data_IF_025447768374
#
_entry.id   IF_025447768374
#
_cell.length_a   1.000
_cell.length_b   1.000
_cell.length_c   1.000
_cell.angle_alpha   90.00
_cell.angle_beta   90.00
_cell.angle_gamma   90.00
#
_symmetry.space_group_name_H-M   'P 1'
#
loop_
_entity.id
_entity.type
_entity.pdbx_description
1 polymer ?
#
# COMPACT_ATOMS: atom_id res chain seq x y z
N UNK A 1 -47.84 -5.85 30.67
CA UNK A 1 -48.42 -4.95 31.53
C UNK A 1 -47.88 -4.88 32.66
N UNK A 2 -47.24 -3.43 33.02
CA UNK A 2 -46.46 -2.70 33.51
C UNK A 2 -46.62 -1.02 33.70
N UNK A 3 -46.71 -0.56 34.50
CA UNK A 3 -47.19 1.00 34.27
C UNK A 3 -46.23 2.08 34.53
N UNK A 4 -46.22 3.46 33.56
CA UNK A 4 -45.28 4.48 34.12
C UNK A 4 -45.46 5.14 35.38
N UNK A 5 -44.20 5.29 35.88
CA UNK A 5 -43.70 5.98 36.68
C UNK A 5 -43.54 7.53 36.86
N UNK A 6 -44.62 8.16 36.84
CA UNK A 6 -44.00 9.95 36.90
C UNK A 6 -43.70 9.89 37.71
N UNK A 7 -42.40 10.78 37.87
CA UNK A 7 -41.88 12.25 38.95
C UNK A 7 -42.34 13.45 38.68
N UNK A 8 -42.43 13.92 39.64
CA UNK A 8 -43.56 15.28 40.53
C UNK A 8 -41.78 15.71 40.54
N UNK A 9 -41.86 17.28 40.10
CA UNK A 9 -41.28 18.50 40.54
C UNK A 9 -41.74 19.61 41.37
N UNK A 10 -41.32 19.68 42.51
CA UNK A 10 -41.19 20.08 43.39
C UNK A 10 -40.19 21.01 44.25
N UNK A 11 -39.64 21.71 44.19
CA UNK A 11 -38.97 22.92 45.52
C UNK A 11 -37.95 23.04 44.86
N UNK A 12 -37.34 24.79 44.28
CA UNK A 12 -37.69 25.92 45.34
C UNK A 12 -36.74 26.02 46.53
N UNK A 13 -35.64 26.96 45.86
CA UNK A 13 -34.72 27.50 47.04
C UNK A 13 -34.56 29.10 45.92
N UNK A 14 -35.36 30.29 46.37
CA UNK A 14 -34.85 31.66 46.11
C UNK A 14 -33.54 31.96 46.91
N UNK A 15 -32.80 32.97 46.13
CA UNK A 15 -31.45 33.59 46.80
C UNK A 15 -31.07 34.63 45.93
N UNK A 16 -31.34 35.77 46.17
CA UNK A 16 -30.74 37.00 46.11
C UNK A 16 -30.60 37.98 44.82
N UNK A 17 -31.55 38.82 44.55
CA UNK A 17 -31.40 39.93 43.74
C UNK A 17 -30.43 40.67 43.73
N UNK A 18 -29.24 40.89 43.25
CA UNK A 18 -28.34 41.94 43.48
C UNK A 18 -28.57 42.91 41.85
N UNK A 19 -29.09 44.41 42.35
CA UNK A 19 -29.47 45.49 41.40
C UNK A 19 -27.60 45.22 40.63
N UNK A 20 -27.66 45.64 39.00
CA UNK A 20 -26.27 46.23 38.60
C UNK A 20 -26.96 47.89 37.97
N UNK A 21 -26.31 48.63 37.92
CA UNK A 21 -27.42 49.59 37.14
C UNK A 21 -27.18 50.03 35.87
N UNK A 22 -28.02 49.79 35.05
CA UNK A 22 -28.64 50.00 33.48
C UNK A 22 -27.67 51.19 33.14
N UNK A 23 -26.56 51.17 32.47
CA UNK A 23 -25.44 52.00 31.60
C UNK A 23 -26.57 51.96 30.20
N UNK A 24 -27.25 52.85 30.03
CA UNK A 24 -27.72 52.76 28.58
C UNK A 24 -26.60 53.78 27.59
N UNK A 25 -26.22 52.89 26.75
CA UNK A 25 -25.56 53.19 25.36
C UNK A 25 -26.56 53.46 24.57
N UNK A 26 -26.42 55.04 23.86
CA UNK A 26 -27.40 55.08 22.47
C UNK A 26 -26.79 54.50 21.62
N UNK A 27 -27.75 53.40 21.59
CA UNK A 27 -27.58 52.94 19.83
C UNK A 27 -27.80 53.76 18.67
N UNK A 28 -26.42 53.46 18.18
CA UNK A 28 -25.92 54.00 16.60
C UNK A 28 -26.37 53.55 15.75
N UNK A 29 -27.98 53.92 15.10
CA UNK A 29 -28.21 53.37 13.92
C UNK A 29 -27.18 53.24 13.13
N UNK A 30 -26.28 54.50 12.49
CA UNK A 30 -25.65 54.32 11.33
C UNK A 30 -24.27 53.48 10.89
N UNK A 31 -24.35 52.22 12.01
CA UNK A 31 -23.08 51.06 12.03
C UNK A 31 -23.94 50.17 10.97
N UNK A 32 -24.98 49.65 10.67
CA UNK A 32 -25.83 48.39 9.61
C UNK A 32 -25.61 49.43 8.39
N UNK A 33 -23.60 49.31 7.86
CA UNK A 33 -23.97 49.21 6.82
C UNK A 33 -23.21 47.92 6.62
N UNK A 34 -24.20 46.94 6.20
CA UNK A 34 -24.46 45.37 5.43
C UNK A 34 -23.47 45.62 4.68
N UNK A 35 -21.92 45.68 4.75
CA UNK A 35 -21.25 44.92 3.31
C UNK A 35 -21.98 44.32 2.98
N UNK A 36 -22.31 44.54 1.12
CA UNK A 36 -22.57 43.24 0.52
C UNK A 36 -21.74 42.27 0.70
N UNK A 37 -22.89 40.93 1.04
CA UNK A 37 -22.26 39.44 0.92
C UNK A 37 -21.59 39.04 0.00
N UNK A 38 -20.09 38.89 -0.11
CA UNK A 38 -18.97 38.83 -1.11
C UNK A 38 -20.19 37.98 -2.44
N UNK A 39 -20.23 38.10 -3.25
CA UNK A 39 -21.11 36.87 -4.22
C UNK A 39 -20.51 35.59 -3.62
N UNK A 40 -21.26 35.11 -3.14
CA UNK A 40 -20.35 33.40 -3.37
C UNK A 40 -19.85 32.76 -4.06
N UNK A 41 -18.53 33.08 -3.72
CA UNK A 41 -17.42 32.18 -4.52
C UNK A 41 -18.27 30.75 -5.24
N UNK A 42 -18.04 31.07 -5.89
CA UNK A 42 -18.51 29.90 -7.25
C UNK A 42 -17.94 28.78 -6.69
N UNK A 43 -18.71 27.54 -5.90
CA UNK A 43 -17.89 26.88 -5.79
C UNK A 43 -17.52 25.80 -7.01
N UNK A 44 -15.53 25.75 -7.02
CA UNK A 44 -15.40 25.45 -8.22
C UNK A 44 -16.15 24.08 -8.62
N UNK A 45 -16.46 24.73 -10.14
CA UNK A 45 -17.92 23.60 -10.65
C UNK A 45 -16.35 22.18 -10.03
N UNK A 46 -16.94 21.08 -9.63
CA UNK A 46 -16.51 19.63 -9.66
C UNK A 46 -16.12 19.47 -10.75
N UNK A 47 -14.83 19.70 -11.35
CA UNK A 47 -14.72 19.28 -13.02
C UNK A 47 -14.99 17.38 -12.96
N UNK A 48 -15.93 17.13 -13.20
CA UNK A 48 -15.94 16.11 -13.56
C UNK A 48 -14.65 15.37 -14.27
N UNK A 49 -13.66 14.39 -13.46
CA UNK A 49 -12.69 14.51 -13.70
C UNK A 49 -12.53 13.97 -15.17
N UNK A 50 -11.68 14.45 -16.17
CA UNK A 50 -11.64 13.98 -17.58
C UNK A 50 -11.37 12.67 -17.30
N UNK A 51 -12.49 12.05 -17.93
CA UNK A 51 -12.53 10.52 -18.19
C UNK A 51 -11.79 9.65 -19.00
N UNK A 52 -10.72 10.33 -19.66
CA UNK A 52 -9.44 10.36 -19.74
C UNK A 52 -8.54 10.35 -18.69
N UNK A 53 -8.08 10.99 -18.21
CA UNK A 53 -7.60 11.62 -17.42
C UNK A 53 -7.39 9.96 -16.13
N UNK A 54 -8.42 10.08 -15.72
CA UNK A 54 -8.74 8.59 -14.99
C UNK A 54 -8.84 7.38 -15.59
N UNK A 55 -9.00 7.17 -16.80
CA UNK A 55 -9.00 5.59 -17.40
C UNK A 55 -6.97 5.67 -17.90
N UNK A 56 -6.56 6.51 -17.88
CA UNK A 56 -4.68 6.65 -17.91
C UNK A 56 -4.44 6.19 -16.62
N UNK A 57 -5.07 6.75 -15.35
CA UNK A 57 -4.70 6.88 -14.42
C UNK A 57 -4.58 5.23 -13.96
N UNK A 58 -5.89 4.59 -14.18
CA UNK A 58 -6.00 3.19 -14.42
C UNK A 58 -5.20 2.36 -14.77
N UNK A 59 -4.88 2.41 -16.07
CA UNK A 59 -3.88 2.10 -17.08
C UNK A 59 -2.78 1.97 -16.33
N UNK A 60 -2.45 3.19 -16.26
CA UNK A 60 -1.18 3.29 -15.42
C UNK A 60 -0.80 2.50 -14.09
N UNK A 61 -1.51 2.38 -13.15
CA UNK A 61 -1.79 1.50 -12.10
C UNK A 61 -2.00 -0.20 -11.98
N UNK A 62 -2.61 -0.22 -13.25
CA UNK A 62 -2.22 -1.45 -13.53
C UNK A 62 -1.07 -2.34 -14.47
N UNK A 63 -0.78 -1.11 -14.83
CA UNK A 63 0.97 -1.67 -15.22
C UNK A 63 1.96 -1.35 -13.78
N UNK A 64 1.53 -0.47 -12.87
CA UNK A 64 2.52 -0.58 -11.71
C UNK A 64 2.32 -2.15 -10.94
N UNK A 65 1.38 -2.29 -11.40
CA UNK A 65 0.65 -3.65 -10.52
C UNK A 65 1.89 -4.86 -11.22
N UNK A 66 1.55 -4.66 -12.14
CA UNK A 66 2.67 -5.64 -13.00
C UNK A 66 4.01 -5.36 -12.56
N UNK A 67 4.52 -4.53 -12.88
CA UNK A 67 5.89 -4.32 -12.66
C UNK A 67 6.35 -4.45 -10.91
N UNK A 68 5.80 -4.22 -9.92
CA UNK A 68 6.00 -4.16 -8.56
C UNK A 68 5.90 -5.91 -8.38
N UNK A 69 5.03 -6.53 -9.15
CA UNK A 69 5.50 -7.79 -8.72
C UNK A 69 6.23 -8.95 -9.77
N UNK A 70 6.42 -8.70 -11.13
CA UNK A 70 7.31 -8.87 -11.65
C UNK A 70 8.58 -9.75 -11.78
N UNK A 71 8.96 -9.18 -10.39
CA UNK A 71 10.22 -9.28 -10.22
C UNK A 71 10.46 -10.89 -9.16
N UNK A 72 9.10 -11.19 -8.49
CA UNK A 72 9.18 -12.79 -8.26
C UNK A 72 9.21 -13.64 -9.60
N UNK A 73 7.72 -13.66 -10.10
CA UNK A 73 7.68 -14.52 -11.56
C UNK A 73 9.29 -14.71 -11.85
N UNK A 74 10.11 -13.37 -12.50
CA UNK A 74 10.93 -13.78 -13.29
C UNK A 74 12.38 -14.19 -12.24
N UNK A 75 11.75 -14.30 -10.99
CA UNK A 75 13.40 -14.40 -10.27
C UNK A 75 14.52 -15.49 -10.35
N UNK A 76 13.36 -16.90 -11.02
CA UNK A 76 14.58 -18.06 -11.35
C UNK A 76 14.88 -17.64 -12.53
N UNK A 77 14.67 -16.67 -13.17
CA UNK A 77 15.00 -16.64 -14.74
C UNK A 77 16.53 -15.31 -14.65
N UNK A 78 16.29 -14.62 -13.67
CA UNK A 78 17.50 -14.13 -13.53
C UNK A 78 18.60 -14.25 -12.84
N UNK A 79 17.87 -15.52 -11.77
CA UNK A 79 18.98 -15.98 -10.75
C UNK A 79 19.74 -17.10 -11.95
N UNK A 80 19.30 -17.75 -12.71
CA UNK A 80 19.88 -18.79 -13.83
C UNK A 80 20.73 -17.74 -15.17
N UNK A 81 20.17 -16.38 -15.06
CA UNK A 81 20.85 -15.56 -16.31
C UNK A 81 22.26 -15.21 -15.31
N UNK A 82 22.57 -15.05 -13.82
CA UNK A 82 23.27 -13.99 -13.53
C UNK A 82 24.24 -15.22 -12.64
N UNK A 83 23.76 -16.35 -12.45
CA UNK A 83 24.63 -17.52 -11.74
C UNK A 83 24.33 -17.02 -10.11
N UNK A 84 23.12 -16.60 -9.68
CA UNK A 84 22.90 -16.03 -8.45
C UNK A 84 22.34 -17.03 -7.66
N UNK A 85 23.27 -17.48 -6.44
CA UNK A 85 22.20 -17.81 -4.83
C UNK A 85 21.66 -16.73 -4.69
N UNK A 86 20.40 -16.98 -3.79
CA UNK A 86 19.39 -16.71 -3.35
C UNK A 86 19.89 -15.33 -2.13
N UNK A 87 20.96 -15.57 -1.96
CA UNK A 87 21.31 -14.06 -1.11
C UNK A 87 21.37 -13.42 -1.89
N UNK A 88 21.83 -13.63 -3.08
CA UNK A 88 22.21 -12.25 -4.17
C UNK A 88 20.73 -12.16 -5.00
N UNK A 89 19.87 -13.20 -4.76
CA UNK A 89 18.79 -12.77 -5.70
C UNK A 89 18.00 -11.61 -5.24
N UNK A 90 18.55 -12.13 -3.18
CA UNK A 90 17.12 -11.20 -2.61
C UNK A 90 17.62 -10.05 -2.67
N UNK A 91 19.05 -9.56 -2.93
CA UNK A 91 19.29 -7.77 -2.90
C UNK A 91 18.45 -7.59 -4.04
N UNK A 92 17.88 -7.89 -4.84
CA UNK A 92 17.19 -7.23 -6.22
C UNK A 92 15.41 -6.71 -5.29
N UNK A 93 15.25 -7.24 -4.27
CA UNK A 93 14.25 -6.95 -3.58
C UNK A 93 14.73 -5.57 -2.93
N UNK A 94 15.79 -5.61 -2.07
CA UNK A 94 16.58 -4.63 -1.72
C UNK A 94 16.04 -3.55 -2.29
N UNK A 95 16.61 -3.65 -3.61
CA UNK A 95 17.25 -2.73 -4.86
C UNK A 95 15.95 -2.00 -5.07
N UNK A 96 14.48 -2.73 -5.34
CA UNK A 96 12.90 -2.36 -5.73
C UNK A 96 12.51 -1.68 -4.64
N UNK A 97 12.70 -2.15 -3.19
CA UNK A 97 12.33 -1.51 -2.06
C UNK A 97 12.94 -0.14 -1.87
N UNK A 98 14.38 -0.11 -1.68
CA UNK A 98 14.85 1.32 -1.31
C UNK A 98 14.74 1.95 -2.42
N UNK A 99 15.06 1.17 -3.81
CA UNK A 99 14.09 2.52 -4.72
C UNK A 99 13.11 3.32 -4.32
N UNK A 100 12.15 2.78 -4.09
CA UNK A 100 10.71 3.39 -3.58
C UNK A 100 10.42 4.03 -2.30
N UNK A 101 11.29 3.92 -1.20
CA UNK A 101 11.80 4.36 -0.33
C UNK A 101 12.20 5.93 -1.13
N UNK A 102 13.33 5.96 -1.56
CA UNK A 102 13.61 7.50 -2.39
C UNK A 102 12.73 7.86 -3.09
N UNK A 103 12.11 7.18 -4.41
CA UNK A 103 10.78 7.58 -5.07
C UNK A 103 9.46 8.35 -4.20
N UNK A 104 9.46 7.48 -3.27
CA UNK A 104 8.28 7.84 -2.37
C UNK A 104 8.87 9.51 -1.84
N UNK A 105 10.14 9.53 -1.31
CA UNK A 105 10.70 10.73 -0.67
C UNK A 105 10.73 12.03 -1.83
N UNK A 106 11.04 11.52 -2.85
CA UNK A 106 10.70 12.39 -4.38
C UNK A 106 9.89 12.94 -4.78
N UNK A 107 8.24 11.89 -4.86
CA UNK A 107 7.14 12.34 -4.73
C UNK A 107 6.58 13.49 -4.37
N UNK A 108 7.04 13.17 -3.06
CA UNK A 108 6.69 14.80 -2.20
C UNK A 108 7.20 16.03 -2.63
N UNK A 109 8.70 15.71 -2.83
CA UNK A 109 9.17 16.98 -3.11
C UNK A 109 9.16 17.99 -4.53
N UNK A 110 8.77 16.17 -5.25
CA UNK A 110 7.93 16.79 -6.95
C UNK A 110 6.73 17.52 -7.06
N UNK A 111 5.72 16.68 -6.05
CA UNK A 111 4.15 17.18 -6.55
C UNK A 111 4.27 18.47 -6.05
N UNK A 112 4.84 19.30 -5.01
CA UNK A 112 5.04 20.67 -4.22
C UNK A 112 5.63 21.68 -5.42
N UNK A 113 6.81 21.26 -6.19
CA UNK A 113 7.56 21.81 -7.07
C UNK A 113 6.73 22.02 -8.42
N UNK A 114 6.30 20.95 -9.01
CA UNK A 114 6.07 20.72 -10.58
C UNK A 114 4.71 20.09 -10.57
N UNK A 115 4.05 19.64 -9.90
CA UNK A 115 2.52 19.33 -9.89
C UNK A 115 2.67 17.89 -9.95
N UNK A 116 1.08 17.07 -10.17
CA UNK A 116 1.40 15.55 -10.17
C UNK A 116 1.72 14.92 -11.38
N UNK A 117 1.00 15.66 -12.36
CA UNK A 117 1.44 15.26 -13.67
C UNK A 117 3.60 14.96 -13.73
N UNK A 118 3.95 15.70 -13.42
CA UNK A 118 5.71 15.32 -13.68
C UNK A 118 6.39 14.03 -12.32
N UNK A 119 5.03 14.54 -11.45
CA UNK A 119 5.56 12.84 -10.40
C UNK A 119 5.20 11.90 -11.62
N UNK A 120 3.73 11.91 -11.41
CA UNK A 120 3.66 10.19 -11.89
C UNK A 120 4.42 10.10 -13.33
N UNK A 121 4.64 10.61 -14.44
CA UNK A 121 4.98 10.53 -15.90
C UNK A 121 6.78 10.37 -15.93
N UNK A 122 6.81 10.99 -14.79
CA UNK A 122 8.72 10.58 -14.39
C UNK A 122 8.81 9.14 -14.14
N UNK A 123 7.87 8.89 -13.12
CA UNK A 123 7.48 7.03 -12.46
C UNK A 123 7.38 6.40 -13.46
N UNK A 124 6.20 6.80 -14.31
CA UNK A 124 6.05 5.55 -15.56
C UNK A 124 7.27 5.87 -16.49
N UNK A 125 7.81 6.68 -16.53
CA UNK A 125 9.28 6.77 -17.03
C UNK A 125 10.37 5.72 -16.61
N UNK A 126 10.53 6.21 -15.48
CA UNK A 126 11.66 5.35 -14.85
C UNK A 126 11.34 3.53 -14.81
N UNK A 127 10.27 3.30 -14.37
CA UNK A 127 9.85 2.09 -14.52
C UNK A 127 10.04 1.85 -15.72
N UNK A 128 9.68 2.14 -16.98
CA UNK A 128 9.73 1.70 -18.29
C UNK A 128 11.05 1.89 -18.80
N UNK A 129 12.38 2.38 -18.34
CA UNK A 129 13.63 2.35 -18.60
C UNK A 129 14.02 0.80 -17.11
N UNK A 130 13.80 1.06 -16.62
CA UNK A 130 14.19 -0.41 -15.64
C UNK A 130 13.63 -1.64 -15.97
N UNK A 131 12.31 -1.82 -16.79
CA UNK A 131 11.52 -2.87 -17.06
C UNK A 131 12.64 -2.92 -18.91
N UNK A 132 13.14 -2.23 -19.29
CA UNK A 132 13.50 -2.56 -20.81
C UNK A 132 15.20 -3.55 -20.52
N UNK A 133 15.73 -2.33 -19.28
CA UNK A 133 16.99 -2.67 -18.80
C UNK A 133 17.40 -4.04 -17.43
N UNK A 134 16.13 -4.47 -17.72
CA UNK A 134 16.26 -5.59 -16.73
C UNK A 134 17.14 -6.94 -16.79
N UNK A 135 17.06 -7.38 -18.16
CA UNK A 135 17.58 -8.16 -18.84
C UNK A 135 19.18 -7.66 -19.51
N UNK A 136 19.72 -7.02 -18.75
CA UNK A 136 21.18 -6.37 -18.91
C UNK A 136 22.27 -7.61 -19.00
N UNK A 137 23.14 -7.40 -19.58
CA UNK A 137 24.66 -8.36 -19.61
C UNK A 137 25.23 -8.60 -18.50
N UNK A 138 25.00 -7.25 -16.76
CA UNK A 138 25.37 -7.57 -15.87
C UNK A 138 24.94 -7.60 -14.58
N UNK A 139 24.90 -8.54 -13.55
CA UNK A 139 24.02 -8.27 -12.16
C UNK A 139 23.92 -6.86 -11.71
N UNK A 140 24.77 -5.96 -11.79
CA UNK A 140 25.13 -4.38 -11.23
C UNK A 140 24.34 -3.55 -12.38
N UNK A 141 23.95 -4.15 -13.20
CA UNK A 141 23.17 -3.35 -14.20
C UNK A 141 21.81 -3.89 -14.21
N UNK A 142 21.14 -4.91 -13.61
CA UNK A 142 20.17 -5.49 -13.49
C UNK A 142 19.75 -5.11 -12.14
N UNK A 143 20.35 -5.08 -11.18
CA UNK A 143 20.07 -4.03 -9.51
C UNK A 143 20.17 -2.04 -9.84
N UNK A 144 20.75 -2.06 -10.79
CA UNK A 144 20.16 -0.75 -11.13
C UNK A 144 18.56 -0.56 -11.69
N UNK A 145 18.74 -1.30 -12.79
CA UNK A 145 17.45 -1.97 -12.98
C UNK A 145 16.35 -1.67 -12.42
N UNK A 146 16.41 -2.75 -11.47
CA UNK A 146 15.84 -3.04 -10.30
C UNK A 146 15.56 -1.73 -9.17
N UNK A 147 16.47 -1.22 -9.00
CA UNK A 147 16.74 0.23 -7.92
C UNK A 147 15.65 1.18 -9.06
N UNK A 148 15.80 1.82 -10.52
CA UNK A 148 15.15 2.66 -11.22
C UNK A 148 13.70 2.27 -11.52
N UNK A 149 13.33 1.13 -11.27
CA UNK A 149 11.66 0.34 -10.94
C UNK A 149 11.34 0.59 -9.56
N UNK A 150 11.55 0.82 -8.83
CA UNK A 150 11.40 0.82 -7.61
C UNK A 150 11.48 2.43 -7.34
N UNK A 151 12.08 3.32 -8.17
CA UNK A 151 11.89 4.62 -7.81
C UNK A 151 10.85 5.50 -8.64
N UNK A 152 10.86 4.56 -9.60
CA UNK A 152 9.50 5.04 -10.66
C UNK A 152 7.85 4.42 -9.84
N UNK A 153 8.03 3.08 -9.22
CA UNK A 153 7.34 3.02 -8.17
C UNK A 153 6.54 3.55 -7.27
N UNK A 154 7.36 4.35 -6.22
CA UNK A 154 7.92 5.33 -5.34
C UNK A 154 7.36 6.85 -5.70
N UNK A 155 7.48 6.98 -6.90
CA UNK A 155 7.26 8.52 -7.79
C UNK A 155 5.61 8.43 -7.84
N UNK A 156 5.18 7.27 -8.69
CA UNK A 156 3.73 6.93 -8.97
C UNK A 156 2.69 6.60 -8.29
N UNK A 157 2.87 5.40 -7.47
CA UNK A 157 1.73 4.96 -6.61
C UNK A 157 1.56 6.42 -5.41
N UNK A 158 2.09 6.61 -4.53
CA UNK A 158 1.59 7.92 -3.71
C UNK A 158 0.70 9.03 -4.56
N UNK A 159 1.54 9.41 -5.34
CA UNK A 159 1.08 10.57 -6.71
C UNK A 159 0.00 10.39 -6.91
N UNK A 160 -0.41 8.89 -7.83
CA UNK A 160 -1.69 8.75 -8.49
C UNK A 160 -2.65 8.67 -7.43
N UNK A 161 -2.43 7.83 -5.82
CA UNK A 161 -3.48 8.17 -4.65
C UNK A 161 -3.96 9.16 -4.20
N UNK A 162 -2.94 10.13 -3.67
CA UNK A 162 -3.20 11.57 -4.17
C UNK A 162 -4.47 12.16 -4.63
N UNK A 163 -4.00 12.69 -6.13
CA UNK A 163 -4.14 12.63 -7.14
C UNK A 163 -6.15 12.28 -7.51
N UNK A 164 -5.93 10.68 -7.67
CA UNK A 164 -7.28 10.17 -7.37
C UNK A 164 -8.04 10.60 -6.07
N UNK A 165 -7.42 10.58 -4.81
CA UNK A 165 -8.63 11.33 -4.05
C UNK A 165 -8.66 12.77 -3.84
N UNK A 166 -8.30 13.90 -4.40
CA UNK A 166 -8.48 15.03 -4.95
C UNK A 166 -9.61 15.31 -6.02
N UNK A 167 -9.30 14.41 -7.08
CA UNK A 167 -10.34 14.41 -7.92
C UNK A 167 -11.71 13.61 -7.91
N UNK A 168 -11.53 12.95 -6.19
CA UNK A 168 -12.85 12.83 -6.02
C UNK A 168 -13.24 12.99 -4.75
N UNK A 169 -13.50 14.15 -4.17
CA UNK A 169 -13.54 14.61 -3.02
C UNK A 169 -15.21 14.25 -2.36
N UNK A 170 -15.79 13.88 -3.03
CA UNK A 170 -17.17 12.95 -2.23
C UNK A 170 -17.29 11.81 -2.20
N UNK A 171 -16.37 10.88 -2.78
CA UNK A 171 -15.96 9.45 -3.35
C UNK A 171 -14.95 8.88 -2.78
N UNK A 172 -14.14 9.91 -2.27
CA UNK A 172 -12.67 9.09 -1.79
C UNK A 172 -12.03 7.76 -1.75
N UNK A 173 -13.21 7.67 -0.47
CA UNK A 173 -12.95 5.75 -0.40
C UNK A 173 -12.53 4.99 -1.63
N UNK A 174 -14.42 5.01 -1.81
CA UNK A 174 -14.25 4.43 -3.14
C UNK A 174 -13.40 4.53 -4.76
N UNK A 175 -13.15 5.61 -4.69
CA UNK A 175 -12.15 6.20 -5.83
C UNK A 175 -10.50 5.60 -5.15
N UNK A 176 -10.22 5.28 -4.42
CA UNK A 176 -9.10 4.69 -4.03
C UNK A 176 -9.18 2.98 -4.03
N UNK A 177 -10.30 2.74 -3.72
CA UNK A 177 -10.51 1.30 -3.68
C UNK A 177 -10.68 0.94 -5.34
N UNK A 178 -11.24 1.64 -6.30
CA UNK A 178 -11.19 1.41 -7.47
C UNK A 178 -9.98 1.33 -8.19
N UNK A 179 -8.84 2.57 -7.94
CA UNK A 179 -7.68 2.23 -8.52
C UNK A 179 -7.02 1.20 -7.94
N UNK A 180 -6.77 0.99 -6.38
CA UNK A 180 -6.02 0.09 -6.11
C UNK A 180 -6.38 -1.62 -6.78
N UNK A 181 -7.68 -1.59 -6.61
CA UNK A 181 -8.03 -2.71 -7.48
C UNK A 181 -7.36 -2.82 -8.62
N UNK A 182 -7.15 -1.67 -9.67
CA UNK A 182 -6.68 -1.76 -10.93
C UNK A 182 -5.32 -2.13 -10.65
N UNK A 183 -4.37 -1.82 -9.62
CA UNK A 183 -3.06 -2.40 -9.37
C UNK A 183 -3.14 -4.13 -8.97
N UNK A 184 -4.11 -4.00 -8.48
CA UNK A 184 -4.18 -5.60 -7.87
C UNK A 184 -4.76 -6.38 -9.27
N UNK A 185 -5.45 -6.19 -10.36
CA UNK A 185 -5.64 -7.04 -10.93
C UNK A 185 -4.36 -6.82 -12.44
N UNK A 186 -3.30 -5.72 -12.25
CA UNK A 186 -1.92 -5.96 -12.95
C UNK A 186 -1.28 -7.06 -11.98
N UNK A 187 -1.20 -6.71 -10.36
CA UNK A 187 -0.25 -7.95 -9.63
C UNK A 187 -0.71 -9.44 -9.66
N UNK A 188 -1.97 -9.78 -9.85
CA UNK A 188 -2.55 -10.90 -9.92
C UNK A 188 -2.41 -11.24 -11.86
N UNK A 189 -1.97 -10.32 -13.01
CA UNK A 189 -2.37 -10.76 -14.10
C UNK A 189 -0.39 -11.25 -14.55
N UNK A 190 0.57 -10.40 -14.00
CA UNK A 190 1.72 -10.31 -14.03
C UNK A 190 2.09 -11.77 -14.19
N UNK A 191 1.96 -13.16 -13.70
CA UNK A 191 2.63 -14.37 -13.62
C UNK A 191 1.87 -15.26 -14.73
N UNK A 192 0.61 -14.24 -15.33
CA UNK A 192 0.09 -15.34 -16.52
C UNK A 192 1.02 -14.70 -17.84
N UNK A 193 1.10 -13.61 -17.40
CA UNK A 193 2.23 -12.53 -18.92
C UNK A 193 3.75 -13.87 -19.11
N UNK A 194 4.28 -13.89 -18.20
CA UNK A 194 5.58 -14.51 -17.75
C UNK A 194 5.57 -16.03 -17.93
N UNK A 195 4.42 -16.70 -17.23
CA UNK A 195 4.04 -17.56 -18.36
C UNK A 195 4.23 -17.79 -19.33
N UNK A 196 3.08 -17.53 -20.11
CA UNK A 196 3.22 -17.39 -21.43
C UNK A 196 3.93 -16.80 -22.33
N UNK A 197 4.75 -16.24 -21.80
CA UNK A 197 5.94 -15.35 -22.32
C UNK A 197 7.42 -16.39 -22.48
N UNK A 198 7.67 -17.11 -21.12
CA UNK A 198 8.58 -17.91 -21.36
C UNK A 198 8.47 -19.41 -21.89
N UNK A 199 7.22 -19.98 -21.86
CA UNK A 199 6.81 -20.90 -23.00
C UNK A 199 7.17 -21.06 -24.27
N UNK A 200 7.54 -19.57 -24.58
CA UNK A 200 8.05 -19.28 -26.38
C UNK A 200 9.42 -19.05 -25.87
N UNK A 201 10.06 -18.93 -24.91
CA UNK A 201 11.75 -18.24 -24.70
C UNK A 201 11.75 -17.17 -25.27
N UNK A 202 10.58 -16.19 -24.64
CA UNK A 202 10.47 -14.86 -25.57
C UNK A 202 10.71 -13.42 -24.17
N UNK A 203 10.79 -14.19 -23.11
CA UNK A 203 10.98 -13.15 -21.82
C UNK A 203 11.40 -11.74 -21.57
N UNK A 204 12.37 -11.59 -22.94
CA UNK A 204 12.55 -9.85 -23.21
C UNK A 204 11.76 -9.30 -23.75
N UNK A 205 10.75 -9.95 -24.76
CA UNK A 205 9.68 -9.16 -25.34
C UNK A 205 8.49 -8.61 -24.01
N UNK A 206 8.46 -9.34 -23.08
CA UNK A 206 7.38 -8.81 -21.58
C UNK A 206 7.87 -7.79 -21.03
N UNK A 207 9.26 -7.57 -20.78
CA UNK A 207 10.17 -6.63 -20.53
C UNK A 207 9.80 -5.18 -21.35
N UNK A 208 10.07 -5.59 -22.48
CA UNK A 208 10.04 -4.32 -23.83
C UNK A 208 8.57 -4.15 -24.11
N UNK A 209 7.36 -4.73 -23.83
CA UNK A 209 6.30 -4.99 -24.23
C UNK A 209 5.74 -3.98 -23.12
N UNK A 210 5.74 -4.15 -21.46
CA UNK A 210 5.66 -3.74 -20.67
C UNK A 210 6.12 -1.95 -20.47
N UNK A 211 7.55 -2.14 -20.95
CA UNK A 211 8.23 -0.70 -21.07
C UNK A 211 7.44 0.06 -22.12
N UNK A 212 6.97 -0.32 -23.20
CA UNK A 212 6.54 0.20 -24.37
C UNK A 212 5.36 0.93 -23.84
N UNK A 213 4.08 -0.25 -23.39
CA UNK A 213 3.47 0.18 -22.36
C UNK A 213 2.92 1.49 -21.35
N UNK A 214 4.04 1.36 -20.34
CA UNK A 214 4.02 2.11 -19.86
C UNK A 214 4.81 3.85 -20.41
N UNK A 215 5.57 3.94 -21.43
CA UNK A 215 5.70 5.18 -22.27
C UNK A 215 4.34 5.64 -22.96
N UNK A 216 3.93 4.76 -23.64
CA UNK A 216 2.43 4.69 -24.39
C UNK A 216 1.47 5.61 -23.20
N UNK A 217 1.54 5.21 -21.69
CA UNK A 217 0.72 6.18 -20.94
C UNK A 217 1.26 7.27 -20.47
N UNK A 218 2.54 7.00 -20.02
CA UNK A 218 2.83 8.21 -19.81
C UNK A 218 2.48 9.33 -20.82
N UNK A 219 3.44 9.13 -22.40
CA UNK A 219 2.88 9.91 -23.67
C UNK A 219 0.84 10.67 -23.71
N UNK A 220 0.55 9.51 -23.20
CA UNK A 220 -0.73 10.01 -23.01
C UNK A 220 -1.37 10.91 -21.84
N UNK A 221 -0.39 10.86 -20.61
CA UNK A 221 -0.66 11.52 -19.92
C UNK A 221 -0.05 12.99 -19.98
N UNK A 222 1.02 13.32 -20.76
CA UNK A 222 1.43 14.52 -21.40
C UNK A 222 0.03 15.29 -21.86
N UNK A 223 -0.34 14.57 -22.99
CA UNK A 223 -1.69 15.19 -23.28
C UNK A 223 -2.97 15.73 -23.11
N UNK A 224 -2.78 14.91 -21.54
CA UNK A 224 -4.58 15.44 -21.08
C UNK A 224 -4.21 16.49 -19.75
N UNK A 225 -5.11 17.17 -19.65
CA UNK A 225 -5.25 18.50 -18.40
C UNK A 225 -5.14 17.72 -17.00
N UNK A 226 -3.93 17.90 -16.78
CA UNK A 226 -4.53 18.07 -15.06
C UNK A 226 -4.73 19.25 -14.05
N UNK A 227 -5.35 18.95 -12.41
CA UNK A 227 -5.96 19.52 -12.17
C UNK A 227 -4.65 20.85 -11.49
N UNK A 228 -4.73 22.10 -11.31
CA UNK A 228 -3.97 23.08 -11.17
C UNK A 228 -3.28 22.49 -9.41
N UNK A 229 -1.69 23.19 -9.51
CA UNK A 229 -1.54 22.86 -8.09
C UNK A 229 -2.14 24.11 -7.17
N UNK A 230 -2.90 23.11 -6.18
CA UNK A 230 -3.16 24.19 -5.13
C UNK A 230 -2.21 23.91 -3.51
N UNK A 231 -1.49 25.04 -3.73
CA UNK A 231 -0.26 25.18 -2.39
C UNK A 231 -1.15 24.39 -1.44
N UNK A 232 -0.99 23.50 -1.00
CA UNK A 232 -1.29 22.98 0.66
C UNK A 232 -0.83 24.11 1.53
N UNK A 233 -1.82 24.38 2.47
CA UNK A 233 -1.64 25.24 3.24
C UNK A 233 -0.68 25.05 4.35
N UNK A 234 0.58 26.37 4.74
CA UNK A 234 1.47 25.81 5.55
C UNK A 234 1.42 25.61 6.83
N UNK A 235 0.31 24.66 7.19
CA UNK A 235 0.03 24.53 8.77
C UNK A 235 1.32 23.77 9.36
N UNK A 236 2.36 24.08 9.14
CA UNK A 236 3.63 23.29 10.13
C UNK A 236 3.65 23.85 11.60
N UNK A 237 2.26 22.79 11.96
CA UNK A 237 2.44 23.11 13.51
C UNK A 237 3.71 22.68 13.76
N UNK A 238 3.71 23.28 14.93
CA UNK A 238 5.01 22.74 15.68
C UNK A 238 4.56 21.15 16.36
N UNK A 239 6.24 20.55 15.86
CA UNK A 239 5.41 19.13 16.62
C UNK A 239 5.94 18.69 18.10
N UNK A 240 4.50 18.61 18.60
CA UNK A 240 4.26 17.93 19.77
C UNK A 240 5.94 16.96 20.43
N UNK A 241 6.36 17.33 20.58
CA UNK A 241 7.69 16.26 21.25
C UNK A 241 7.10 14.79 22.04
N UNK A 242 5.77 14.60 22.85
CA UNK A 242 5.54 14.09 23.34
C UNK A 242 5.17 12.56 22.34
N UNK A 243 4.66 12.68 20.95
CA UNK A 243 4.01 12.18 20.26
C UNK A 243 4.65 10.65 19.52
N UNK A 244 6.32 10.85 19.41
CA UNK A 244 7.14 10.03 19.58
C UNK A 244 7.27 9.23 20.81
N UNK A 245 7.03 9.48 22.29
CA UNK A 245 7.00 8.70 22.92
C UNK A 245 5.93 8.11 23.43
N UNK A 246 4.97 7.70 22.16
CA UNK A 246 4.10 6.78 22.45
C UNK A 246 4.49 5.39 22.39
N UNK A 247 4.04 4.75 23.18
CA UNK A 247 4.33 3.00 22.95
C UNK A 247 3.93 2.51 21.99
N UNK A 248 2.22 2.88 21.60
CA UNK A 248 1.72 2.74 20.27
C UNK A 248 2.68 2.60 18.94
N UNK A 249 3.63 4.04 18.76
CA UNK A 249 4.36 4.16 17.41
C UNK A 249 5.04 2.83 17.03
N UNK A 250 6.26 2.31 17.90
CA UNK A 250 7.20 1.12 17.70
C UNK A 250 6.21 -0.20 17.48
N UNK A 251 5.36 -0.38 17.93
CA UNK A 251 4.00 -1.62 18.01
C UNK A 251 3.76 -1.46 16.58
N UNK A 252 3.37 -0.41 16.24
CA UNK A 252 2.45 -0.04 14.69
C UNK A 252 3.44 -0.26 13.78
N UNK A 253 4.69 0.42 13.93
CA UNK A 253 5.80 0.58 13.09
C UNK A 253 6.04 -0.92 12.66
N UNK A 254 6.36 -1.31 13.33
CA UNK A 254 6.80 -3.14 13.83
C UNK A 254 5.64 -3.92 12.71
N UNK A 255 4.67 -3.81 13.33
CA UNK A 255 3.16 -4.16 12.19
C UNK A 255 3.35 -3.78 10.58
N UNK A 256 3.94 -2.55 10.23
CA UNK A 256 3.94 -2.11 9.31
C UNK A 256 5.43 -2.84 8.15
N UNK A 257 6.41 -2.95 9.27
CA UNK A 257 7.69 -3.63 8.86
C UNK A 257 7.23 -4.97 8.21
N UNK A 258 7.04 -5.48 9.46
CA UNK A 258 6.56 -6.98 8.95
C UNK A 258 5.70 -7.70 8.26
N UNK A 259 4.46 -6.37 7.90
CA UNK A 259 3.17 -7.29 7.30
C UNK A 259 4.27 -6.89 5.58
N UNK A 260 4.52 -5.92 5.16
CA UNK A 260 5.00 -5.38 4.26
C UNK A 260 6.38 -6.60 3.56
N UNK A 261 7.68 -6.55 4.33
CA UNK A 261 8.62 -7.71 4.64
C UNK A 261 8.02 -9.09 4.23
N UNK A 262 6.78 -9.81 5.09
CA UNK A 262 6.18 -10.80 4.84
C UNK A 262 5.71 -11.11 3.68
N UNK A 263 4.46 -10.06 3.14
CA UNK A 263 3.92 -10.39 2.66
C UNK A 263 4.64 -10.35 1.12
N UNK A 264 5.81 -9.34 1.05
CA UNK A 264 6.89 -9.54 -0.35
C UNK A 264 7.65 -10.36 0.01
N UNK A 265 7.97 -11.47 0.73
CA UNK A 265 8.55 -12.28 1.15
C UNK A 265 7.80 -13.67 0.45
N UNK A 266 6.58 -13.73 0.85
CA UNK A 266 5.93 -15.10 0.46
C UNK A 266 6.20 -14.97 -1.31
N UNK A 267 5.10 -13.56 -1.31
CA UNK A 267 4.68 -13.24 -2.76
C UNK A 267 6.15 -13.11 -3.74
N UNK A 268 7.13 -13.20 -3.47
CA UNK A 268 8.31 -12.73 -4.47
C UNK A 268 8.95 -14.11 -4.35
N UNK A 269 8.58 -14.87 -3.27
CA UNK A 269 9.89 -16.15 -3.43
C UNK A 269 9.00 -17.48 -3.92
N UNK A 270 7.61 -17.12 -3.94
CA UNK A 270 6.54 -18.30 -4.34
C UNK A 270 7.22 -19.25 -5.54
N UNK A 271 7.50 -17.94 -6.62
CA UNK A 271 7.51 -18.91 -7.90
C UNK A 271 9.19 -20.01 -7.90
N UNK A 272 10.33 -19.04 -7.25
CA UNK A 272 11.29 -20.09 -7.56
C UNK A 272 10.83 -21.06 -5.89
N UNK A 273 10.44 -21.13 -4.80
CA UNK A 273 10.02 -22.42 -4.30
C UNK A 273 9.36 -23.09 -4.97
N UNK A 274 8.08 -22.84 -5.92
CA UNK A 274 7.29 -23.96 -6.71
C UNK A 274 8.27 -24.74 -7.51
N UNK A 275 9.33 -23.59 -8.61
CA UNK A 275 10.14 -24.14 -9.03
C UNK A 275 11.07 -25.04 -8.75
N UNK A 276 11.78 -25.44 -7.42
CA UNK A 276 12.50 -26.29 -7.50
C UNK A 276 11.67 -27.24 -6.44
N UNK A 277 10.22 -27.40 -6.37
CA UNK A 277 9.66 -28.64 -5.42
C UNK A 277 8.99 -29.47 -7.23
N UNK A 278 8.85 -29.02 -8.21
CA UNK A 278 8.14 -29.19 -9.04
C UNK A 278 9.66 -29.11 -10.07
N UNK A 279 10.71 -30.03 -10.48
CA UNK A 279 11.62 -30.35 -11.56
C UNK A 279 11.09 -30.89 -12.51
N UNK A 280 10.78 -30.27 -13.48
CA UNK A 280 10.23 -30.87 -15.09
C UNK A 280 8.52 -30.55 -14.73
N UNK A 281 8.19 -29.73 -13.93
CA UNK A 281 6.14 -29.13 -14.39
C UNK A 281 6.08 -28.26 -15.64
N UNK A 282 7.17 -28.05 -16.02
CA UNK A 282 7.23 -26.93 -17.10
C UNK A 282 7.01 -25.55 -16.78
N UNK A 283 6.05 -25.09 -17.29
CA UNK A 283 5.77 -23.35 -16.56
C UNK A 283 4.96 -22.94 -15.52
N UNK A 284 3.73 -23.96 -15.11
CA UNK A 284 3.10 -24.38 -14.14
C UNK A 284 3.04 -23.20 -12.83
N UNK A 285 4.59 -23.37 -12.52
CA UNK A 285 5.45 -22.82 -11.22
C UNK A 285 5.17 -21.23 -10.81
N UNK A 286 5.36 -20.45 -12.41
CA UNK A 286 5.08 -19.56 -12.52
C UNK A 286 4.10 -18.98 -12.08
N UNK A 287 2.70 -19.40 -12.37
CA UNK A 287 1.04 -19.53 -11.43
C UNK A 287 1.38 -19.13 -10.78
N UNK A 288 2.05 -19.61 -9.67
CA UNK A 288 1.58 -19.70 -7.61
C UNK A 288 1.76 -18.48 -7.07
N UNK A 289 2.22 -17.22 -7.86
CA UNK A 289 2.48 -15.97 -6.77
C UNK A 289 0.93 -15.42 -7.60
N UNK A 290 0.47 -15.88 -8.90
CA UNK A 290 -1.09 -15.26 -8.84
C UNK A 290 -1.95 -15.53 -8.12
N UNK A 291 -1.82 -16.67 -7.42
CA UNK A 291 -2.82 -17.58 -6.53
C UNK A 291 -2.89 -16.73 -5.24
N UNK A 292 -1.72 -16.37 -5.00
CA UNK A 292 -1.50 -15.41 -4.20
C UNK A 292 -2.26 -13.69 -4.13
N UNK A 293 -2.04 -13.33 -5.29
CA UNK A 293 -2.31 -11.77 -5.34
C UNK A 293 -3.91 -11.74 -5.83
N UNK A 294 -4.66 -12.84 -5.82
CA UNK A 294 -6.13 -13.30 -6.35
C UNK A 294 -6.94 -13.32 -5.18
N UNK A 295 -6.12 -13.88 -4.39
CA UNK A 295 -6.52 -14.34 -3.00
C UNK A 295 -6.43 -13.14 -2.27
N UNK A 296 -5.54 -12.53 -2.20
CA UNK A 296 -5.37 -10.87 -1.31
C UNK A 296 -6.42 -9.91 -1.92
N UNK A 297 -6.61 -10.03 -3.67
CA UNK A 297 -8.02 -8.87 -3.72
C UNK A 297 -8.84 -9.67 -3.46
N UNK A 298 -9.19 -10.97 -3.95
CA UNK A 298 -10.47 -11.38 -3.46
C UNK A 298 -10.74 -10.92 -1.71
N UNK A 299 -9.65 -11.03 -1.00
CA UNK A 299 -10.15 -11.08 0.88
C UNK A 299 -10.15 -9.10 0.89
N UNK A 300 -9.67 -8.58 0.14
CA UNK A 300 -9.78 -6.84 0.04
C UNK A 300 -10.82 -6.60 0.01
N UNK A 301 -11.56 -7.41 -1.32
CA UNK A 301 -12.86 -7.34 -1.68
C UNK A 301 -13.84 -8.08 -1.03
N UNK A 302 -13.54 -8.52 -0.13
CA UNK A 302 -14.92 -9.41 1.00
C UNK A 302 -14.73 -8.73 2.35
N UNK A 303 -13.09 -7.90 2.67
CA UNK A 303 -13.18 -7.34 4.32
C UNK A 303 -14.44 -5.88 4.56
N UNK A 304 -14.94 -5.91 3.38
CA UNK A 304 -15.68 -4.42 3.92
C UNK A 304 -17.54 -5.00 4.13
N UNK A 305 -17.30 -6.38 3.85
CA UNK A 305 -18.73 -7.47 4.18
C UNK A 305 -18.35 -7.85 5.66
N UNK A 306 -17.38 -8.30 5.69
CA UNK A 306 -16.72 -8.83 7.11
C UNK A 306 -16.92 -8.21 7.98
N UNK A 307 -16.67 -6.61 7.94
CA UNK A 307 -16.42 -5.63 8.85
C UNK A 307 -17.30 -5.18 9.60
N UNK A 308 -18.61 -5.99 8.59
CA UNK A 308 -20.20 -5.20 9.62
C UNK A 308 -20.39 -6.21 10.89
N UNK A 309 -20.02 -7.12 10.88
CA UNK A 309 -20.07 -8.21 12.07
C UNK A 309 -18.96 -8.30 12.88
N UNK A 310 -17.67 -8.24 12.42
CA UNK A 310 -16.34 -8.66 13.21
C UNK A 310 -15.89 -7.07 13.17
N UNK A 311 -15.45 -7.49 14.46
CA UNK A 311 -14.53 -5.81 14.56
C UNK A 311 -12.98 -6.20 14.05
N UNK A 312 -12.87 -4.58 13.70
CA UNK A 312 -10.99 -4.70 12.46
C UNK A 312 -10.39 -5.53 13.22
N UNK A 313 -9.69 -5.22 14.79
CA UNK A 313 -8.79 -6.22 14.99
C UNK A 313 -8.92 -7.76 15.24
N UNK A 314 -9.93 -8.22 15.31
CA UNK A 314 -10.17 -9.73 15.35
C UNK A 314 -10.19 -9.95 14.01
N UNK A 315 -10.74 -9.59 12.66
CA UNK A 315 -10.76 -9.64 11.34
C UNK A 315 -8.96 -9.80 11.20
N UNK A 316 -8.42 -9.26 11.28
CA UNK A 316 -6.96 -9.11 11.39
C UNK A 316 -6.30 -10.06 12.22
N UNK A 317 -6.76 -10.74 13.45
CA UNK A 317 -6.20 -11.32 14.05
C UNK A 317 -6.25 -12.88 13.16
N UNK A 318 -7.94 -13.16 12.77
CA UNK A 318 -8.32 -13.96 11.52
C UNK A 318 -6.99 -14.53 10.70
N UNK A 319 -7.01 -13.07 10.15
CA UNK A 319 -6.08 -12.94 8.18
C UNK A 319 -4.52 -13.02 8.97
N UNK A 320 -4.41 -12.98 10.36
CA UNK A 320 -2.81 -13.59 10.65
C UNK A 320 -2.75 -14.89 10.66
N UNK A 321 -3.69 -15.23 11.12
CA UNK A 321 -3.91 -17.15 12.21
C UNK A 321 -3.85 -17.77 10.13
N UNK A 322 -4.49 -17.25 9.68
CA UNK A 322 -4.95 -17.80 8.46
C UNK A 322 -3.41 -17.91 7.05
N UNK A 323 -2.91 -16.46 7.26
CA UNK A 323 -1.72 -16.57 6.68
C UNK A 323 -0.42 -17.45 7.67
N UNK A 324 -0.54 -17.63 8.91
CA UNK A 324 0.27 -18.57 9.49
C UNK A 324 0.27 -19.52 9.27
N UNK A 325 -1.22 -19.96 9.25
CA UNK A 325 -1.33 -21.58 8.56
C UNK A 325 -0.85 -21.74 6.87
N UNK A 326 -1.31 -20.54 6.56
CA UNK A 326 -0.63 -20.97 4.54
C UNK A 326 0.74 -20.91 4.15
N UNK A 327 1.78 -20.43 5.24
CA UNK A 327 3.12 -19.91 5.58
C UNK A 327 3.84 -21.73 6.21
N UNK A 328 2.58 -22.05 6.74
CA UNK A 328 3.20 -23.45 7.68
C UNK A 328 2.95 -24.83 6.28
N UNK A 329 1.56 -24.36 5.68
CA UNK A 329 1.44 -25.31 4.83
C UNK A 329 2.15 -25.67 3.65
N UNK A 330 3.21 -24.08 3.49
CA UNK A 330 4.09 -24.19 2.64
C UNK A 330 5.35 -24.46 2.82
N UNK A 331 5.59 -24.16 4.06
CA UNK A 331 6.92 -24.82 4.57
C UNK A 331 6.96 -27.02 4.75
N UNK A 332 5.69 -27.33 4.77
CA UNK A 332 5.42 -28.81 4.21
C UNK A 332 5.37 -28.93 2.73
N UNK A 333 5.27 -27.93 2.18
CA UNK A 333 4.47 -28.30 0.74
C UNK A 333 5.74 -29.53 -0.01
N UNK A 334 5.35 -30.25 -0.54
CA UNK A 334 5.89 -31.52 -1.75
C UNK A 334 5.35 -31.76 -3.06
N UNK A 335 4.42 -30.70 -3.41
CA UNK A 335 3.76 -30.63 -4.47
C UNK A 335 3.09 -29.26 -4.92
N UNK A 336 2.71 -28.95 -5.98
CA UNK A 336 2.16 -27.73 -6.43
C UNK A 336 0.65 -27.41 -6.08
N UNK A 337 -0.30 -28.44 -5.77
CA UNK A 337 -1.41 -28.43 -5.27
C UNK A 337 -0.78 -27.87 -3.68
N UNK A 338 -0.20 -28.22 -2.84
CA UNK A 338 0.41 -28.04 -1.41
C UNK A 338 0.47 -26.41 -1.48
N UNK A 339 1.26 -26.12 -2.66
CA UNK A 339 1.82 -24.98 -2.91
C UNK A 339 0.85 -23.61 -2.60
N UNK A 340 -0.39 -24.10 -3.89
CA UNK A 340 -0.95 -23.63 -4.35
C UNK A 340 -2.49 -23.30 -3.04
N UNK A 341 -2.55 -24.04 -1.98
CA UNK A 341 -3.11 -23.58 -0.88
C UNK A 341 -2.55 -23.08 -0.75
N UNK A 342 -1.45 -23.06 0.43
CA UNK A 342 -0.49 -22.53 1.02
C UNK A 342 -0.55 -21.21 0.80
N UNK A 343 -0.08 -20.76 -0.66
CA UNK A 343 0.20 -19.32 -0.82
C UNK A 343 -1.56 -18.75 -0.92
N UNK A 344 -2.40 -19.31 -1.33
CA UNK A 344 -3.69 -19.04 -1.61
C UNK A 344 -4.41 -18.34 0.06
N UNK A 345 -4.14 -19.33 0.51
CA UNK A 345 -4.15 -19.23 2.42
C UNK A 345 -3.74 -18.05 2.86
N UNK A 346 -2.02 -17.74 2.19
CA UNK A 346 -1.47 -16.58 2.84
C UNK A 346 -1.81 -15.31 2.68
N UNK A 347 -2.00 -15.40 0.98
CA UNK A 347 -2.70 -13.71 0.38
C UNK A 347 -4.10 -13.79 0.88
N UNK A 348 -5.01 -14.53 1.14
CA UNK A 348 -6.21 -14.47 1.85
C UNK A 348 -5.68 -13.48 3.08
N UNK A 349 -5.31 -14.57 4.15
CA UNK A 349 -4.61 -13.85 5.26
C UNK A 349 -4.10 -12.52 5.12
N UNK A 350 -3.09 -12.27 4.57
CA UNK A 350 -2.64 -11.39 4.77
C UNK A 350 -3.60 -9.53 3.95
N UNK A 351 -4.86 -10.01 3.50
CA UNK A 351 -5.55 -9.04 2.47
C UNK A 351 -6.04 -8.12 3.64
N UNK A 352 -6.22 -8.37 4.76
CA UNK A 352 -6.81 -7.38 5.43
C UNK A 352 -6.44 -6.62 6.75
N UNK A 353 -5.27 -6.91 7.05
CA UNK A 353 -3.94 -6.95 7.60
C UNK A 353 -3.66 -5.20 7.68
N UNK A 354 -3.34 -5.00 6.29
CA UNK A 354 -2.43 -3.30 5.98
C UNK A 354 -3.88 -2.33 5.94
N UNK A 355 -4.63 -2.67 5.91
CA UNK A 355 -6.03 -1.76 5.81
C UNK A 355 -6.49 -1.20 7.25
N UNK A 356 -6.43 -2.48 7.97
CA UNK A 356 -6.95 -2.47 9.57
C UNK A 356 -5.29 -1.81 10.14
N UNK A 357 -4.37 -1.99 10.16
CA UNK A 357 -3.14 -1.30 10.58
C UNK A 357 -3.37 -0.13 10.30
N UNK A 358 -3.64 0.47 8.96
CA UNK A 358 -3.71 2.12 8.61
C UNK A 358 -5.05 2.81 9.38
N UNK A 359 -6.05 1.63 9.52
CA UNK A 359 -7.17 2.45 10.37
C UNK A 359 -6.77 2.34 12.09
N UNK A 360 -6.33 1.62 12.72
CA UNK A 360 -5.47 1.60 14.05
C UNK A 360 -4.98 2.56 13.88
N UNK A 361 -4.14 3.68 13.08
CA UNK A 361 -3.03 4.17 12.95
C UNK A 361 -3.86 5.41 13.34
N UNK A 362 -4.98 5.64 12.51
CA UNK A 362 -5.88 6.97 12.51
C UNK A 362 -6.76 6.70 13.86
N UNK A 363 -6.93 5.52 14.15
CA UNK A 363 -8.11 5.83 15.51
C UNK A 363 -7.04 6.10 16.54
N UNK A 364 -5.74 5.90 16.89
CA UNK A 364 -5.12 6.09 18.02
C UNK A 364 -4.42 7.40 17.66
N UNK A 365 -4.49 7.55 16.38
CA UNK A 365 -3.73 9.09 16.38
C UNK A 365 -4.54 10.02 15.89
N UNK A 366 -5.69 9.61 15.77
CA UNK A 366 -6.27 10.71 14.99
C UNK A 366 -6.02 11.94 14.08
N UNK A 367 -5.88 13.02 14.33
CA UNK A 367 -5.26 14.25 13.42
C UNK A 367 -3.80 14.36 13.28
N UNK A 368 -3.51 13.75 14.05
CA UNK A 368 -1.74 13.34 14.08
C UNK A 368 -1.55 11.88 13.44
N UNK A 369 -2.11 11.48 12.93
CA UNK A 369 -2.29 10.11 11.90
C UNK A 369 -1.05 10.28 10.65
N UNK A 370 -1.53 11.46 9.91
CA UNK A 370 -0.60 11.71 8.70
C UNK A 370 0.88 11.87 9.24
N UNK A 371 1.25 12.52 10.02
CA UNK A 371 2.46 12.87 10.74
C UNK A 371 3.54 11.57 10.74
N UNK A 372 2.78 10.55 11.31
CA UNK A 372 3.24 9.38 11.75
C UNK A 372 3.55 8.24 10.68
N UNK A 373 2.51 8.75 10.03
CA UNK A 373 2.39 7.54 8.39
C UNK A 373 3.62 7.53 7.58
N UNK A 374 4.16 8.58 7.80
CA UNK A 374 5.52 8.55 6.78
C UNK A 374 6.53 7.95 7.47
N UNK A 375 6.93 8.01 8.64
CA UNK A 375 7.71 6.79 9.40
C UNK A 375 7.36 5.55 9.06
N UNK A 376 5.92 5.36 9.76
CA UNK A 376 4.99 3.73 9.19
C UNK A 376 5.59 3.29 7.99
N UNK A 377 5.36 4.14 6.62
CA UNK A 377 5.47 3.83 5.37
C UNK A 377 6.53 3.57 5.05
N UNK A 378 7.69 4.43 5.70
CA UNK A 378 9.51 4.05 5.73
C UNK A 378 9.79 3.12 6.35
N UNK A 379 9.17 2.66 7.94
CA UNK A 379 9.30 0.65 7.92
C UNK A 379 8.79 0.33 7.27
N UNK A 380 7.59 0.06 6.90
CA UNK A 380 6.91 -0.82 5.96
C UNK A 380 7.97 -1.10 4.62
N UNK A 381 8.57 0.12 3.64
CA UNK A 381 9.85 0.06 2.33
C UNK A 381 11.01 -0.93 3.12
N UNK A 382 11.38 -0.29 4.83
CA UNK A 382 12.61 -0.95 5.36
C UNK A 382 11.77 -2.29 5.12
N UNK A 383 11.08 -2.91 5.68
CA UNK A 383 10.16 -4.13 5.91
C UNK A 383 10.51 -4.86 4.76
N UNK A 384 9.86 -4.07 3.83
CA UNK A 384 10.10 -4.97 2.03
C UNK A 384 11.52 -5.30 1.51
N UNK A 385 12.53 -4.31 1.83
CA UNK A 385 14.17 -4.22 1.47
C UNK A 385 14.49 -5.46 2.36
N UNK A 386 14.23 -5.75 3.59
CA UNK A 386 14.87 -6.82 4.36
C UNK A 386 14.67 -7.99 4.09
N UNK A 387 13.04 -8.38 4.53
CA UNK A 387 12.89 -9.74 4.79
C UNK A 387 12.87 -10.43 3.47
N UNK A 388 12.50 -10.41 2.15
CA UNK A 388 12.78 -11.16 1.02
C UNK A 388 13.93 -11.28 1.02
N UNK A 389 15.14 -10.42 1.64
CA UNK A 389 16.24 -10.56 1.56
C UNK A 389 16.49 -11.60 2.51
N UNK A 390 16.41 -11.30 3.23
CA UNK A 390 16.37 -12.21 4.98
C UNK A 390 15.95 -13.95 4.52
N UNK A 391 15.15 -13.88 3.62
CA UNK A 391 14.45 -15.42 3.07
C UNK A 391 15.85 -15.80 1.94
N UNK A 392 16.32 -15.06 1.54
CA UNK A 392 17.32 -15.70 0.05
C UNK A 392 18.36 -16.13 0.99
N UNK A 393 18.86 -14.61 2.46
CA UNK A 393 20.29 -15.15 3.22
C UNK A 393 20.05 -16.63 3.61
N UNK A 394 18.54 -17.08 4.30
CA UNK A 394 17.85 -17.91 5.33
C UNK A 394 18.42 -19.02 4.51
N UNK A 395 18.07 -18.72 2.95
CA UNK A 395 17.52 -20.65 2.45
C UNK A 395 19.13 -20.88 1.93
N UNK A 396 19.93 -19.34 1.82
CA UNK A 396 21.42 -20.15 1.10
C UNK A 396 22.36 -20.73 2.67
N UNK A 397 22.21 -20.17 3.40
CA UNK A 397 22.95 -20.37 4.78
C UNK A 397 22.31 -21.99 5.10
N UNK A 398 21.12 -21.96 5.57
CA UNK A 398 20.43 -23.60 5.77
C UNK A 398 20.34 -24.36 4.58
N UNK A 399 20.45 -24.32 3.00
CA UNK A 399 20.43 -25.49 2.37
C UNK A 399 19.32 -25.66 1.95
N UNK A 400 18.74 -24.54 1.88
CA UNK A 400 17.19 -24.74 1.13
C UNK A 400 15.87 -23.71 1.19
N UNK A 401 15.37 -23.19 0.34
CA UNK A 401 14.40 -22.22 0.35
C UNK A 401 12.92 -22.22 1.63
N UNK A 402 13.09 -23.75 1.43
CA UNK A 402 11.92 -24.27 2.73
C UNK A 402 12.30 -23.05 4.29
N UNK A 403 13.48 -23.50 4.56
CA UNK A 403 13.91 -22.54 5.54
C UNK A 403 14.12 -20.99 5.44
N UNK A 404 14.38 -20.38 4.06
CA UNK A 404 13.84 -18.93 4.04
C UNK A 404 12.72 -18.35 4.27
N UNK A 405 11.87 -19.32 4.07
CA UNK A 405 10.11 -19.01 4.65
C UNK A 405 10.07 -19.38 6.04
N UNK A 406 10.69 -19.72 6.93
CA UNK A 406 10.32 -19.48 8.20
C UNK A 406 11.03 -17.75 8.51
N UNK A 407 11.10 -16.90 7.57
CA UNK A 407 11.47 -15.51 7.92
C UNK A 407 9.87 -14.40 8.05
N UNK A 408 9.05 -14.74 6.91
CA UNK A 408 7.70 -14.80 7.11
C UNK A 408 6.85 -15.39 8.00
N UNK A 409 7.42 -16.45 8.10
CA UNK A 409 6.42 -16.82 9.40
C UNK A 409 6.57 -16.91 10.80
N UNK A 410 7.85 -15.97 11.08
CA UNK A 410 8.29 -15.42 12.22
C UNK A 410 7.73 -14.03 12.33
N UNK A 411 7.82 -13.53 10.90
CA UNK A 411 6.69 -12.27 10.51
C UNK A 411 5.43 -12.03 10.90
N UNK A 412 4.67 -13.33 10.47
CA UNK A 412 3.52 -13.86 10.97
C UNK A 412 3.01 -13.55 12.35
N UNK A 413 4.06 -14.26 13.43
CA UNK A 413 4.13 -14.75 14.62
C UNK A 413 4.34 -13.98 15.16
N UNK A 414 4.94 -12.49 15.18
CA UNK A 414 5.21 -11.27 15.55
C UNK A 414 4.02 -10.21 15.44
N UNK A 415 3.46 -10.28 14.19
CA UNK A 415 2.42 -9.55 13.97
C UNK A 415 1.16 -9.92 14.61
N UNK A 416 0.86 -11.51 14.87
CA UNK A 416 0.15 -12.34 15.60
C UNK A 416 0.03 -11.38 17.15
N UNK A 417 1.39 -11.54 17.69
CA UNK A 417 1.57 -10.94 19.25
C UNK A 417 1.39 -9.59 19.23
N UNK A 418 1.56 -8.54 18.03
CA UNK A 418 1.33 -7.17 18.01
C UNK A 418 0.05 -6.91 18.23
N UNK A 419 -0.78 -7.37 17.25
CA UNK A 419 -2.33 -7.32 17.16
C UNK A 419 -2.99 -7.72 18.65
N UNK A 420 -2.86 -8.61 19.23
CA UNK A 420 -3.22 -9.03 20.41
C UNK A 420 -3.05 -8.01 21.27
N UNK A 421 -1.70 -7.21 21.30
CA UNK A 421 -1.77 -6.42 22.25
C UNK A 421 -1.89 -5.19 22.15
N UNK A 422 -2.60 -4.64 20.90
CA UNK A 422 -3.38 -3.81 20.04
C UNK A 422 -4.72 -4.00 20.04
N UNK A 423 -5.29 -4.94 20.64
CA UNK A 423 -7.19 -5.26 21.28
C UNK A 423 -6.95 -5.20 22.81
N UNK A 424 -6.08 -5.09 23.45
CA UNK A 424 -5.99 -5.14 25.16
C UNK A 424 -6.54 -3.42 25.26
N UNK A 425 -7.31 -3.26 26.36
CA UNK A 425 -7.19 -1.73 26.73
C UNK A 425 -6.23 -1.20 27.39
N UNK A 426 -6.13 -0.01 26.68
CA UNK A 426 -4.62 1.15 27.47
C UNK A 426 -5.34 1.03 29.06
N UNK A 427 -4.40 -0.01 29.90
CA UNK A 427 -3.73 -0.08 31.33
C UNK A 427 -3.31 1.30 31.66
#
# INVERSE_FOLDING_TARGET
MLPPVSLDLKAGRKCGERHTPEENIPFDKRMLKVSPVPPAIDKPQAQTGDVRLMALLHAGFVLTGVVNTMLGPLLPVLSARWALNDAHAGYLFTAQFSGSMLGVMGSSFLMSRRGHRISVVLGLGLMALGSATLLATSWSLGMLSTLCLGIGLGLAIPTTNLLVSELNPEKRAAALNLINFSWGVGAASCPFFVAALLRMNRTSHLLYGVAAALILVAVGMTRVAFPALCPAPDNVSRVETGLWRSPWVPVIGALFFFYVGSEAGVGGWTATYAQRIVAGAGTVWVLMPSLFWIALLLGRATAPVLLRDLPELKLAEFGLVLSTVGVVVLLGARNLSAIAIGVSLAGLGFSSVFPIAIATLSRKFGSMAPRIAGLMFALAGLGGATLPWLVGYTSTRLGGLKYGLLVPLFGCIVMLILNVRLSQPDS
#
